data_IF_950725425126
#
_entry.id   IF_950725425126
#
_cell.length_a   1.000
_cell.length_b   1.000
_cell.length_c   1.000
_cell.angle_alpha   90.00
_cell.angle_beta   90.00
_cell.angle_gamma   90.00
#
_symmetry.space_group_name_H-M   'P 1'
#
loop_
_entity.id
_entity.type
_entity.pdbx_description
1 polymer ?
#
# COMPACT_ATOMS: atom_id res chain seq x y z
N UNK A 1 15.15 -15.15 -5.76
CA UNK A 1 14.06 -15.10 -5.35
C UNK A 1 13.87 -13.35 -6.39
N UNK A 2 14.52 -12.64 -5.95
CA UNK A 2 14.67 -11.34 -6.79
C UNK A 2 14.03 -11.47 -8.43
N UNK A 3 14.69 -12.73 -9.35
CA UNK A 3 14.55 -13.04 -10.89
C UNK A 3 13.12 -13.70 -10.85
N UNK A 4 12.18 -14.35 -9.69
CA UNK A 4 10.98 -14.75 -9.83
C UNK A 4 10.17 -13.74 -9.38
N UNK A 5 10.35 -12.81 -8.44
CA UNK A 5 8.96 -11.87 -8.44
C UNK A 5 9.40 -11.09 -9.31
N UNK A 6 10.22 -10.58 -9.94
CA UNK A 6 10.33 -9.39 -10.98
C UNK A 6 9.74 -9.87 -12.31
N UNK A 7 9.71 -11.41 -12.13
CA UNK A 7 8.80 -12.46 -13.53
C UNK A 7 7.22 -12.27 -12.85
N UNK A 8 6.99 -12.69 -11.73
CA UNK A 8 5.74 -12.05 -11.50
C UNK A 8 4.79 -10.42 -11.61
N UNK A 9 6.33 -9.51 -11.57
CA UNK A 9 5.27 -8.27 -11.40
C UNK A 9 5.01 -7.44 -12.92
N UNK A 10 5.90 -8.52 -13.96
CA UNK A 10 6.03 -8.23 -15.49
C UNK A 10 4.97 -8.89 -16.15
N UNK A 11 4.37 -9.87 -15.54
CA UNK A 11 2.73 -10.84 -15.81
C UNK A 11 1.89 -9.87 -15.45
N UNK A 12 2.40 -9.03 -14.54
CA UNK A 12 0.59 -7.80 -14.24
C UNK A 12 0.26 -6.87 -14.84
N UNK A 13 1.90 -6.51 -16.17
CA UNK A 13 1.38 -5.52 -16.55
C UNK A 13 0.32 -5.37 -17.65
N UNK A 14 -0.76 -4.49 -17.29
CA UNK A 14 -1.97 -4.46 -18.57
C UNK A 14 -1.88 -3.00 -18.22
N UNK A 15 -3.26 -2.61 -19.18
CA UNK A 15 -3.42 -1.23 -19.27
C UNK A 15 -4.56 -0.61 -18.30
N UNK A 16 -3.68 0.98 -17.29
CA UNK A 16 -4.70 1.11 -16.59
C UNK A 16 -5.54 2.60 -16.81
N UNK A 17 -6.56 2.55 -16.33
CA UNK A 17 -7.36 4.35 -16.81
C UNK A 17 -6.84 5.30 -15.81
N UNK A 18 -5.93 6.03 -16.25
CA UNK A 18 -5.96 7.83 -15.00
C UNK A 18 -6.78 8.60 -15.48
N UNK A 19 -7.38 9.56 -14.25
CA UNK A 19 -8.06 10.52 -14.44
C UNK A 19 -7.26 11.48 -14.14
N UNK A 20 -7.34 12.68 -15.00
CA UNK A 20 -6.44 13.52 -14.96
C UNK A 20 -7.33 14.35 -15.08
N UNK A 21 -7.16 15.61 -13.73
CA UNK A 21 -7.74 17.20 -13.93
C UNK A 21 -6.41 17.85 -14.49
N UNK A 22 -6.75 18.49 -16.00
CA UNK A 22 -5.33 18.87 -16.96
C UNK A 22 -6.27 20.11 -17.92
N UNK A 23 -5.37 21.62 -17.55
CA UNK A 23 -6.51 22.35 -18.23
C UNK A 23 -5.96 21.84 -20.10
N UNK A 24 -6.74 22.54 -20.77
CA UNK A 24 -6.45 22.30 -22.59
C UNK A 24 -5.33 23.05 -23.18
N UNK A 25 -4.70 23.75 -22.28
CA UNK A 25 -2.90 24.75 -22.35
C UNK A 25 -1.91 22.51 -22.21
N UNK A 26 -2.44 22.45 -21.05
CA UNK A 26 -1.58 21.11 -20.65
C UNK A 26 -1.94 19.90 -21.29
N UNK A 27 -3.23 19.80 -21.97
CA UNK A 27 -3.39 18.62 -22.70
C UNK A 27 -2.08 19.11 -24.22
N UNK A 28 -1.92 20.20 -24.61
CA UNK A 28 -1.01 21.05 -25.66
C UNK A 28 0.07 20.62 -25.90
N UNK A 29 0.71 20.79 -24.45
CA UNK A 29 2.07 20.48 -24.03
C UNK A 29 2.59 19.28 -24.26
N UNK A 30 1.56 18.26 -23.14
CA UNK A 30 2.30 17.36 -23.09
C UNK A 30 1.64 16.37 -24.25
N UNK A 31 0.94 16.47 -24.84
CA UNK A 31 0.86 16.07 -26.04
C UNK A 31 2.16 16.38 -27.16
N UNK A 32 2.83 17.69 -27.30
CA UNK A 32 3.94 18.23 -27.89
C UNK A 32 4.95 17.58 -27.35
N UNK A 33 5.35 17.50 -26.18
CA UNK A 33 6.63 16.53 -25.34
C UNK A 33 6.71 15.60 -26.01
N UNK A 34 5.82 15.05 -25.72
CA UNK A 34 5.54 13.06 -25.87
C UNK A 34 5.36 13.17 -27.43
N UNK A 35 5.32 13.72 -28.49
CA UNK A 35 5.02 13.48 -30.01
C UNK A 35 6.99 14.08 -30.37
N UNK A 36 7.18 15.05 -29.81
CA UNK A 36 9.27 15.50 -30.35
C UNK A 36 9.74 14.28 -29.92
N UNK A 37 9.54 12.95 -29.23
CA UNK A 37 10.26 11.83 -28.65
C UNK A 37 9.51 10.71 -29.38
N UNK A 38 8.37 10.71 -30.33
CA UNK A 38 7.63 9.72 -31.25
C UNK A 38 6.93 8.76 -30.39
N UNK A 39 6.82 9.42 -28.95
CA UNK A 39 5.90 8.53 -27.84
C UNK A 39 4.63 8.74 -27.53
N UNK A 40 3.72 7.95 -26.98
CA UNK A 40 2.37 8.72 -26.98
C UNK A 40 2.64 9.51 -25.57
N UNK A 41 1.42 10.28 -25.02
CA UNK A 41 1.24 10.70 -23.52
C UNK A 41 1.28 9.44 -22.72
N UNK A 42 0.47 8.61 -22.96
CA UNK A 42 0.50 7.06 -22.35
C UNK A 42 2.62 6.15 -22.11
N UNK A 43 2.79 6.30 -22.79
CA UNK A 43 4.43 5.64 -22.59
C UNK A 43 4.71 6.67 -22.05
N UNK A 44 5.07 8.04 -21.92
CA UNK A 44 5.71 9.06 -21.75
C UNK A 44 5.61 9.35 -19.63
N UNK A 45 4.32 8.72 -19.87
CA UNK A 45 3.68 8.49 -18.36
C UNK A 45 4.10 7.38 -17.43
N UNK A 46 3.73 6.55 -18.36
CA UNK A 46 4.43 5.46 -17.58
C UNK A 46 5.76 5.44 -17.59
N UNK A 47 6.54 5.79 -17.76
CA UNK A 47 8.07 5.65 -18.09
C UNK A 47 8.20 6.47 -16.70
N UNK A 48 7.77 7.91 -16.84
CA UNK A 48 7.81 8.93 -15.13
C UNK A 48 6.96 8.28 -14.36
N UNK A 49 6.13 7.65 -14.33
CA UNK A 49 5.80 6.48 -12.86
C UNK A 49 6.91 5.31 -12.90
N UNK A 50 7.07 5.08 -13.72
CA UNK A 50 8.41 3.52 -13.51
C UNK A 50 9.83 4.86 -12.74
N UNK A 51 9.26 5.80 -12.88
CA UNK A 51 11.45 6.50 -12.39
C UNK A 51 10.44 6.86 -11.12
N UNK A 52 9.35 7.33 -10.80
CA UNK A 52 8.80 7.44 -9.41
C UNK A 52 8.88 6.46 -8.58
N UNK A 53 8.33 5.32 -8.78
CA UNK A 53 8.40 4.53 -7.94
C UNK A 53 9.77 2.80 -7.86
N UNK A 54 10.55 3.41 -8.64
CA UNK A 54 11.21 1.99 -8.91
C UNK A 54 10.58 0.83 -9.56
N UNK A 55 9.67 0.97 -10.47
CA UNK A 55 8.65 0.16 -11.02
C UNK A 55 9.43 -0.04 -12.59
N UNK A 56 8.44 -1.11 -13.44
CA UNK A 56 8.85 -1.64 -14.41
C UNK A 56 9.52 -1.04 -15.37
N UNK A 57 9.23 0.36 -15.62
CA UNK A 57 9.76 1.15 -16.98
C UNK A 57 10.39 2.25 -16.45
N UNK A 58 11.70 1.70 -15.91
CA UNK A 58 12.33 2.84 -15.39
C UNK A 58 13.76 3.47 -16.57
N UNK A 59 13.74 4.70 -17.05
CA UNK A 59 15.23 5.30 -17.39
C UNK A 59 16.39 5.02 -16.76
N UNK A 60 16.84 4.75 -15.81
CA UNK A 60 17.79 4.82 -15.12
C UNK A 60 18.01 5.42 -13.16
N UNK A 61 19.09 4.92 -13.02
CA UNK A 61 18.97 5.54 -11.08
C UNK A 61 19.45 7.65 -11.23
N UNK A 62 19.41 7.43 -12.24
CA UNK A 62 19.86 9.49 -11.78
C UNK A 62 18.34 10.05 -12.06
N UNK A 63 17.34 9.54 -13.09
CA UNK A 63 15.80 9.80 -13.62
C UNK A 63 15.01 9.45 -11.84
N UNK A 64 15.18 8.24 -11.82
CA UNK A 64 14.59 7.67 -10.26
C UNK A 64 15.10 8.81 -8.83
N UNK A 65 16.49 9.19 -8.70
CA UNK A 65 16.93 10.03 -8.07
C UNK A 65 16.39 11.24 -8.26
N UNK A 66 16.15 11.76 -8.99
CA UNK A 66 15.55 13.23 -9.96
C UNK A 66 13.66 12.83 -9.24
N UNK A 67 13.82 12.26 -9.68
CA UNK A 67 11.81 11.59 -9.14
C UNK A 67 11.70 11.44 -8.14
N UNK A 68 12.63 10.91 -7.04
CA UNK A 68 12.59 10.94 -5.39
C UNK A 68 12.76 12.64 -4.85
N UNK A 69 13.52 12.95 -5.49
CA UNK A 69 14.17 14.60 -5.50
C UNK A 69 13.57 16.07 -5.63
N UNK A 70 12.19 15.09 -6.53
CA UNK A 70 11.18 16.38 -6.58
C UNK A 70 9.90 16.17 -5.79
N UNK A 71 9.98 14.67 -5.36
CA UNK A 71 8.49 13.88 -4.52
C UNK A 71 9.02 14.47 -2.73
N UNK A 72 10.22 14.36 -2.51
CA UNK A 72 10.36 14.95 -1.27
C UNK A 72 10.49 16.52 -1.17
N UNK A 73 10.72 17.54 -2.22
CA UNK A 73 10.52 18.46 -2.30
C UNK A 73 9.15 19.16 -2.73
N UNK A 74 8.00 18.53 -2.87
CA UNK A 74 6.37 18.86 -3.49
C UNK A 74 6.12 19.23 -2.10
N UNK A 75 6.46 18.46 -0.64
CA UNK A 75 6.01 18.72 0.59
C UNK A 75 4.45 18.04 0.56
N UNK A 76 4.42 17.10 -0.05
CA UNK A 76 2.84 16.30 0.04
C UNK A 76 3.25 15.21 0.98
N UNK A 77 4.26 15.31 2.30
CA UNK A 77 3.85 14.67 3.19
C UNK A 77 2.80 14.98 4.39
N UNK A 78 1.91 14.23 4.42
CA UNK A 78 0.71 14.35 5.38
C UNK A 78 1.27 15.00 6.82
N UNK A 79 0.48 15.73 6.88
CA UNK A 79 1.18 15.92 8.70
C UNK A 79 0.87 15.02 9.45
N UNK A 80 0.34 13.79 9.61
CA UNK A 80 0.14 12.44 9.99
C UNK A 80 0.64 11.14 9.39
N UNK A 81 2.24 11.33 9.73
CA UNK A 81 2.86 10.27 9.44
C UNK A 81 3.15 9.55 10.36
N UNK A 82 2.08 9.42 11.56
CA UNK A 82 1.73 8.41 12.82
C UNK A 82 0.43 7.57 12.52
N UNK A 83 -0.30 7.97 11.09
CA UNK A 83 -1.15 6.83 11.25
C UNK A 83 -0.77 5.29 10.77
N UNK A 84 -1.86 4.52 11.15
CA UNK A 84 -1.51 3.27 11.25
C UNK A 84 -0.85 2.64 9.88
N UNK A 85 -2.19 3.04 8.88
CA UNK A 85 -1.89 2.63 7.70
C UNK A 85 -0.53 2.97 6.85
N UNK A 86 0.25 4.03 7.42
CA UNK A 86 1.42 5.28 7.42
C UNK A 86 2.74 3.97 7.35
N UNK A 87 2.46 3.12 9.13
CA UNK A 87 3.33 2.69 9.87
C UNK A 87 3.41 1.02 9.02
N UNK A 88 1.97 0.59 8.86
CA UNK A 88 1.98 -0.62 8.34
C UNK A 88 2.58 -0.84 6.63
N UNK A 89 2.61 0.17 5.68
CA UNK A 89 3.09 0.33 4.59
C UNK A 89 4.59 0.41 4.42
N UNK A 90 5.17 1.58 5.59
CA UNK A 90 6.63 1.35 5.80
C UNK A 90 7.32 -0.04 6.51
N UNK A 91 6.72 -0.97 7.13
CA UNK A 91 6.94 -2.14 7.21
C UNK A 91 6.65 -3.31 6.41
N UNK A 92 6.62 -2.36 5.14
CA UNK A 92 5.44 -4.03 3.72
C UNK A 92 4.91 -4.54 4.86
N UNK A 93 3.83 -4.51 5.44
CA UNK A 93 2.97 -5.40 6.06
C UNK A 93 2.30 -6.02 5.11
N UNK A 94 1.21 -7.11 5.17
CA UNK A 94 0.58 -7.67 4.30
C UNK A 94 -1.02 -6.74 4.73
N UNK A 95 -1.70 -6.22 4.39
CA UNK A 95 -2.19 -4.64 4.90
C UNK A 95 -3.86 -5.53 4.81
N UNK A 96 -3.87 -7.06 4.06
CA UNK A 96 -5.67 -7.97 4.42
C UNK A 96 -5.41 -8.68 5.27
N UNK A 97 -4.16 -9.06 5.30
CA UNK A 97 -3.95 -9.87 6.24
C UNK A 97 -4.13 -9.32 7.42
N UNK A 98 -3.75 -8.22 8.02
CA UNK A 98 -3.51 -7.08 9.11
C UNK A 98 -4.82 -7.00 9.30
N UNK A 99 -5.73 -6.64 8.31
CA UNK A 99 -7.58 -6.57 9.17
C UNK A 99 -8.06 -8.18 9.48
N UNK A 100 -7.58 -9.11 8.71
CA UNK A 100 -8.27 -10.42 9.70
C UNK A 100 -7.85 -10.09 11.13
N UNK A 101 -6.39 -10.53 11.30
CA UNK A 101 -6.08 -10.56 12.26
C UNK A 101 -7.03 -9.69 13.34
N UNK A 102 -6.99 -8.36 12.85
CA UNK A 102 -7.60 -7.40 13.91
C UNK A 102 -9.18 -7.63 13.89
N UNK A 103 -9.92 -8.41 12.84
CA UNK A 103 -11.34 -8.32 12.69
C UNK A 103 -11.36 -9.79 13.93
N UNK A 104 -10.38 -11.48 14.10
CA UNK A 104 -10.56 -12.34 15.12
C UNK A 104 -10.14 -11.58 16.45
N UNK A 105 -9.08 -10.89 16.19
CA UNK A 105 -8.79 -10.41 17.79
C UNK A 105 -10.35 -9.37 18.41
N UNK A 106 -10.96 -8.86 17.89
CA UNK A 106 -11.63 -8.59 18.30
C UNK A 106 -13.19 -8.99 18.22
N UNK A 107 -13.30 -9.86 17.67
CA UNK A 107 -14.36 -11.15 17.33
C UNK A 107 -14.13 -11.95 19.04
N UNK A 108 -12.77 -12.37 19.05
CA UNK A 108 -12.15 -13.14 20.63
C UNK A 108 -12.53 -12.54 21.43
N UNK A 109 -12.21 -10.86 22.08
CA UNK A 109 -12.68 -10.09 22.59
C UNK A 109 -13.76 -10.51 23.04
N UNK A 110 -14.70 -10.11 22.22
CA UNK A 110 -16.10 -10.00 22.00
C UNK A 110 -16.67 -11.21 22.80
N UNK A 111 -16.63 -12.41 22.22
CA UNK A 111 -17.27 -13.80 22.50
C UNK A 111 -15.74 -14.60 22.54
N UNK A 112 -15.38 -14.98 23.87
CA UNK A 112 -13.94 -15.35 23.76
C UNK A 112 -14.64 -16.90 23.88
N UNK A 113 -15.92 -17.18 24.19
CA UNK A 113 -16.48 -18.18 24.44
C UNK A 113 -16.17 -18.92 23.10
N UNK A 114 -16.58 -18.57 22.27
CA UNK A 114 -16.50 -19.20 20.46
C UNK A 114 -15.01 -19.69 20.26
N UNK A 115 -14.23 -19.42 21.21
CA UNK A 115 -12.65 -19.65 20.88
C UNK A 115 -12.31 -20.82 22.03
N UNK A 116 -13.33 -21.36 23.08
CA UNK A 116 -12.63 -22.15 23.79
C UNK A 116 -12.42 -23.79 23.15
N UNK A 117 -13.76 -24.12 21.90
CA UNK A 117 -12.62 -25.30 21.63
C UNK A 117 -11.58 -25.06 21.07
N UNK A 118 -11.28 -23.89 20.02
CA UNK A 118 -9.61 -23.82 19.44
C UNK A 118 -8.84 -23.74 20.57
N UNK A 119 -9.10 -23.24 21.91
CA UNK A 119 -8.02 -23.27 22.87
C UNK A 119 -7.80 -24.96 23.62
N UNK A 120 -9.02 -26.03 23.67
CA UNK A 120 -8.34 -27.29 23.74
C UNK A 120 -7.80 -28.16 22.53
N UNK A 121 -8.46 -27.44 21.22
CA UNK A 121 -7.58 -28.45 20.10
C UNK A 121 -6.11 -27.72 20.18
N UNK A 122 -5.75 -26.42 20.04
CA UNK A 122 -4.62 -25.94 20.43
C UNK A 122 -3.68 -26.52 21.56
N UNK A 123 -4.44 -27.18 22.71
CA UNK A 123 -3.50 -27.77 23.59
C UNK A 123 -2.76 -26.50 24.72
N UNK A 124 -3.65 -25.17 24.49
CA UNK A 124 -3.23 -24.07 25.06
C UNK A 124 -3.02 -24.22 26.42
N UNK A 125 -2.03 -23.76 27.08
CA UNK A 125 -2.03 -23.29 28.80
C UNK A 125 -2.69 -22.46 28.99
N UNK A 126 -3.51 -21.89 30.50
CA UNK A 126 -3.59 -21.04 31.21
C UNK A 126 -2.39 -19.97 31.05
N UNK A 127 -3.33 -18.85 30.33
CA UNK A 127 -2.64 -17.45 30.03
C UNK A 127 -2.01 -17.83 28.58
N UNK A 128 -1.90 -18.38 27.89
CA UNK A 128 -1.05 -18.60 26.05
C UNK A 128 -2.01 -17.71 25.54
N UNK A 129 -1.46 -16.75 24.90
CA UNK A 129 -1.87 -15.82 23.76
C UNK A 129 -2.81 -16.75 22.16
N UNK A 130 -3.47 -16.25 21.55
CA UNK A 130 -3.56 -16.55 20.32
C UNK A 130 -2.35 -16.35 19.24
N UNK A 131 -1.95 -16.97 18.16
CA UNK A 131 -1.21 -16.23 17.37
C UNK A 131 -1.80 -15.03 16.82
N UNK A 132 -2.71 -14.93 16.42
CA UNK A 132 -3.59 -13.66 15.83
C UNK A 132 -2.94 -12.59 16.64
N UNK A 133 -3.24 -12.37 18.56
CA UNK A 133 -2.66 -11.65 19.19
C UNK A 133 -1.54 -11.48 18.68
N UNK A 134 -0.65 -12.18 19.25
CA UNK A 134 0.96 -11.80 18.82
C UNK A 134 1.12 -11.47 17.60
N UNK A 135 1.02 -11.60 16.62
CA UNK A 135 1.29 -11.26 15.55
C UNK A 135 0.42 -9.62 15.12
N UNK A 136 -0.84 -9.80 15.73
CA UNK A 136 -1.22 -8.23 15.87
C UNK A 136 -0.52 -7.08 16.81
N UNK A 137 0.09 -7.83 18.17
CA UNK A 137 1.35 -6.96 18.38
C UNK A 137 2.00 -6.54 17.86
N UNK A 138 2.81 -7.68 16.85
CA UNK A 138 4.08 -7.01 16.23
C UNK A 138 3.98 -5.90 15.55
N UNK A 139 2.70 -6.03 14.75
CA UNK A 139 2.64 -5.14 13.69
C UNK A 139 2.55 -3.94 14.31
N UNK A 140 1.66 -3.93 15.60
CA UNK A 140 1.34 -2.64 16.66
C UNK A 140 3.16 -2.31 17.36
N UNK A 141 3.49 -2.89 17.12
CA UNK A 141 4.94 -2.53 18.14
C UNK A 141 5.40 -1.28 17.42
N UNK A 142 6.49 -0.69 18.54
CA UNK A 142 7.05 0.57 17.79
C UNK A 142 5.91 1.71 17.27
N UNK A 143 4.95 1.43 17.31
CA UNK A 143 3.81 2.41 16.45
C UNK A 143 3.44 3.15 17.44
N UNK A 144 3.07 4.42 17.43
CA UNK A 144 2.51 5.43 18.53
C UNK A 144 1.22 5.69 17.87
N UNK A 145 -0.09 6.06 18.66
CA UNK A 145 -1.72 5.93 18.04
C UNK A 145 -1.64 7.63 17.89
N UNK A 146 -1.97 7.63 16.61
CA UNK A 146 -2.61 9.40 15.95
C UNK A 146 -3.52 9.64 16.65
N UNK A 147 -4.46 10.61 16.63
CA UNK A 147 -5.76 11.82 16.90
C UNK A 147 -7.04 9.99 16.84
N UNK A 148 -7.04 9.53 15.79
CA UNK A 148 -7.96 8.82 15.15
C UNK A 148 -8.02 7.67 16.63
N UNK A 149 -9.16 7.05 16.47
CA UNK A 149 -9.53 5.79 17.22
C UNK A 149 -8.68 4.39 16.38
N UNK A 150 -8.79 3.11 16.81
CA UNK A 150 -8.35 2.29 16.16
C UNK A 150 -9.02 1.98 14.92
N UNK A 151 -10.61 1.58 15.63
CA UNK A 151 -11.25 1.54 14.77
C UNK A 151 -11.16 2.28 13.10
N UNK A 152 -11.18 4.17 13.36
CA UNK A 152 -11.10 4.44 12.10
C UNK A 152 -9.33 4.29 11.19
N UNK A 153 -8.66 4.30 12.53
CA UNK A 153 -7.24 3.97 11.64
C UNK A 153 -7.89 2.40 10.86
N UNK A 154 -8.07 1.74 10.88
CA UNK A 154 -8.59 0.36 10.38
C UNK A 154 -9.31 0.95 8.91
N UNK A 155 -10.47 1.53 9.37
CA UNK A 155 -11.13 1.99 8.13
C UNK A 155 -10.60 2.76 6.98
N UNK A 156 -9.24 3.51 7.89
CA UNK A 156 -8.44 3.72 6.19
C UNK A 156 -7.66 2.74 5.56
N UNK A 157 -7.22 2.11 6.48
CA UNK A 157 -6.48 0.46 5.91
C UNK A 157 -7.52 0.15 4.63
N UNK A 158 -9.04 -0.29 4.64
CA UNK A 158 -9.35 -0.67 4.22
C UNK A 158 -9.85 0.16 2.92
N UNK A 159 -10.03 1.32 3.42
CA UNK A 159 -10.36 2.72 2.26
C UNK A 159 -9.05 1.97 1.23
N UNK A 160 -7.70 2.33 1.69
CA UNK A 160 -6.70 2.33 0.56
C UNK A 160 -6.68 0.32 -0.16
N UNK A 161 -6.77 -0.56 0.79
CA UNK A 161 -7.19 -1.85 -0.03
C UNK A 161 -8.06 -1.39 -0.96
N UNK A 162 -9.05 -1.31 -0.93
CA UNK A 162 -10.25 -1.36 -1.78
C UNK A 162 -10.00 0.14 -2.81
N UNK A 163 -9.28 0.92 -2.58
CA UNK A 163 -8.67 1.68 -3.81
C UNK A 163 -7.72 0.73 -4.74
N UNK A 164 -6.89 0.17 -3.76
CA UNK A 164 -5.53 -0.50 -4.72
C UNK A 164 -6.43 -1.58 -5.61
N UNK A 165 -6.97 -2.39 -5.08
CA UNK A 165 -7.60 -3.53 -5.85
C UNK A 165 -8.48 -2.97 -7.03
N UNK A 166 -9.19 -1.97 -6.94
CA UNK A 166 -10.00 -0.66 -7.77
C UNK A 166 -9.38 -0.62 -9.06
N UNK A 167 -7.77 0.14 -7.74
CA UNK A 167 -6.55 0.66 -9.03
C UNK A 167 -5.57 -0.79 -9.86
N UNK A 168 -6.01 -1.59 -9.59
CA UNK A 168 -5.32 -3.10 -10.27
C UNK A 168 -6.64 -3.50 -10.86
N UNK A 169 -7.49 -3.38 -10.89
CA UNK A 169 -8.94 -4.00 -11.70
C UNK A 169 -8.98 -5.39 -11.28
N UNK A 170 -8.97 -5.54 -9.89
CA UNK A 170 -9.42 -7.20 -9.32
C UNK A 170 -10.55 -6.56 -8.47
#
# INVERSE_FOLDING_TARGET
>A
MLYEDQKKEIETIKERTLVLKLSDADCDRILQKATSHSMTVSELLESFIGDLVDGTFTNGSDERYLAEDWFNRCDFECDDKRTLLWHLLEQNADLENFIELYEENEEYKSHPEEFEEQREEYEMEPGDTFDFEDELQYWLDDWKPSKLSMAEEVEAIRDYVEALRKFKGE
#
